data_IF_014892217392
#
_entry.id   IF_014892217392
#
_cell.length_a   1.000
_cell.length_b   1.000
_cell.length_c   1.000
_cell.angle_alpha   90.00
_cell.angle_beta   90.00
_cell.angle_gamma   90.00
#
_symmetry.space_group_name_H-M   'P 1'
#
loop_
_entity.id
_entity.type
_entity.pdbx_description
1 polymer ?
#
# COMPACT_ATOMS: atom_id res chain seq x y z
N UNK A 1 7.87 -13.03 -5.12
CA UNK A 1 7.46 -12.97 -3.70
C UNK A 1 5.79 -12.04 -4.14
N UNK A 2 5.00 -12.18 -3.45
CA UNK A 2 3.72 -11.50 -2.64
C UNK A 2 3.86 -10.44 -1.76
N UNK A 3 3.44 -9.19 -2.12
CA UNK A 3 3.18 -8.20 -1.42
C UNK A 3 1.83 -7.38 -1.62
N UNK A 4 1.22 -7.34 -0.14
CA UNK A 4 0.60 -6.07 -0.23
C UNK A 4 0.54 -4.95 0.20
N UNK A 5 -0.07 -3.50 -0.51
CA UNK A 5 0.44 -2.27 -0.10
C UNK A 5 -0.82 -1.84 0.55
N UNK A 6 -0.79 -1.12 1.42
CA UNK A 6 -1.69 0.19 1.68
C UNK A 6 -1.57 1.26 1.18
N UNK A 7 -3.11 1.77 0.80
CA UNK A 7 -2.91 3.22 0.56
C UNK A 7 -2.12 4.46 1.18
N UNK A 8 -2.18 4.19 2.28
CA UNK A 8 -0.96 5.07 3.44
C UNK A 8 -0.03 5.32 2.70
N UNK A 9 0.82 4.06 2.36
CA UNK A 9 1.86 4.38 2.20
C UNK A 9 1.98 4.51 0.59
N UNK A 10 1.18 4.72 -0.30
CA UNK A 10 1.12 4.88 -1.72
C UNK A 10 0.59 6.68 -1.54
N UNK A 11 -0.23 6.85 -0.50
CA UNK A 11 0.27 8.53 -0.22
C UNK A 11 1.40 9.30 -0.11
N UNK A 12 1.70 8.50 0.90
CA UNK A 12 3.22 9.13 1.29
C UNK A 12 4.32 8.96 0.52
N UNK A 13 4.15 8.54 -0.39
CA UNK A 13 4.66 8.22 -1.57
C UNK A 13 5.06 9.40 -2.13
N UNK A 14 4.21 10.15 -2.62
CA UNK A 14 3.61 11.68 -3.34
C UNK A 14 3.89 12.51 -2.67
N UNK A 15 3.95 12.18 -1.18
CA UNK A 15 3.88 13.37 -0.43
C UNK A 15 5.60 13.84 0.11
N UNK A 16 5.97 12.84 0.06
CA UNK A 16 7.50 13.01 0.57
C UNK A 16 8.47 13.04 -0.54
N UNK A 17 9.71 14.45 -0.18
CA UNK A 17 10.45 14.72 -0.75
C UNK A 17 11.31 13.76 -1.12
N UNK A 18 12.39 14.47 -2.50
CA UNK A 18 13.43 13.13 -2.55
C UNK A 18 14.27 12.55 -1.67
N UNK A 19 14.15 10.83 -2.01
CA UNK A 19 15.11 10.17 -1.02
C UNK A 19 13.99 9.33 0.48
N UNK A 20 12.59 9.50 0.02
CA UNK A 20 11.73 8.78 1.34
C UNK A 20 11.59 7.47 1.11
N UNK A 21 11.75 7.04 1.60
CA UNK A 21 11.05 5.50 1.40
C UNK A 21 9.87 4.88 0.77
N UNK A 22 9.25 5.75 0.60
CA UNK A 22 7.89 5.45 0.00
C UNK A 22 8.05 5.90 -1.34
N UNK A 23 8.42 6.60 -1.57
CA UNK A 23 9.02 7.25 -2.90
C UNK A 23 10.42 6.19 -3.92
N UNK A 24 11.16 5.54 -3.20
CA UNK A 24 12.00 4.77 -3.45
C UNK A 24 10.63 3.44 -3.82
N UNK A 25 9.48 3.08 -2.90
CA UNK A 25 8.50 2.51 -3.26
C UNK A 25 8.00 2.68 -4.78
N UNK A 26 7.93 3.80 -5.38
CA UNK A 26 7.30 4.12 -6.29
C UNK A 26 8.78 4.42 -7.28
N UNK A 27 9.58 4.72 -7.11
CA UNK A 27 10.94 3.99 -7.54
C UNK A 27 11.00 2.87 -7.88
N UNK A 28 11.08 1.70 -7.10
CA UNK A 28 11.37 0.23 -6.98
C UNK A 28 9.67 -0.23 -7.83
N UNK A 29 9.50 1.01 -8.38
CA UNK A 29 8.10 0.08 -9.63
C UNK A 29 8.39 0.85 -10.55
N UNK A 30 9.91 1.54 -10.80
CA UNK A 30 9.72 1.97 -12.31
C UNK A 30 11.50 1.55 -12.37
N UNK A 31 12.14 0.69 -11.77
CA UNK A 31 12.91 -0.07 -12.60
C UNK A 31 13.25 -1.79 -12.29
N UNK A 32 12.78 -2.14 -13.70
CA UNK A 32 12.74 -3.47 -14.30
C UNK A 32 14.23 -4.22 -14.25
N UNK A 33 14.20 -5.67 -13.18
CA UNK A 33 13.02 -6.19 -12.94
C UNK A 33 13.02 -6.02 -11.25
N UNK A 34 11.72 -5.84 -10.93
CA UNK A 34 11.25 -5.96 -9.80
C UNK A 34 10.42 -7.73 -8.97
N UNK A 35 11.76 -8.87 -8.29
CA UNK A 35 11.29 -9.97 -7.79
C UNK A 35 10.06 -10.54 -7.26
N UNK A 36 9.12 -8.53 -7.29
CA UNK A 36 7.70 -9.24 -6.41
C UNK A 36 6.29 -8.69 -6.99
N UNK A 37 5.43 -9.15 -6.98
CA UNK A 37 4.06 -9.10 -7.49
C UNK A 37 3.29 -7.71 -6.04
N UNK A 38 3.16 -6.51 -6.61
CA UNK A 38 1.90 -5.96 -6.10
C UNK A 38 0.78 -6.32 -5.86
N UNK A 39 -0.08 -6.63 -4.60
CA UNK A 39 -1.47 -6.77 -4.47
C UNK A 39 -1.95 -5.67 -3.84
N UNK A 40 -2.99 -4.99 -3.81
CA UNK A 40 -4.05 -4.67 -2.91
C UNK A 40 -5.71 -4.93 -2.86
N UNK A 41 -5.99 -4.55 -1.99
CA UNK A 41 -7.52 -4.19 -2.03
C UNK A 41 -8.23 -3.97 -2.82
N UNK A 42 -9.43 -3.82 -3.62
CA UNK A 42 -10.07 -3.31 -4.58
C UNK A 42 -10.18 -1.61 -4.19
N UNK A 43 -10.65 -1.35 -2.43
CA UNK A 43 -10.97 -0.67 -1.87
C UNK A 43 -9.89 0.37 -2.35
N UNK A 44 -8.42 -0.30 -2.63
CA UNK A 44 -6.84 0.90 -2.61
C UNK A 44 -7.32 2.26 -3.45
N UNK A 45 -7.84 2.05 -4.56
CA UNK A 45 -7.82 3.13 -5.19
C UNK A 45 -8.66 4.57 -5.58
N UNK A 46 -10.31 4.18 -4.75
CA UNK A 46 -11.08 4.73 -4.46
C UNK A 46 -10.84 5.60 -3.29
N UNK A 47 -9.92 4.86 -2.03
CA UNK A 47 -9.84 5.72 -0.76
C UNK A 47 -8.39 6.31 -1.27
N UNK A 48 -7.49 5.92 -2.44
CA UNK A 48 -6.69 6.71 -2.84
C UNK A 48 -6.58 8.19 -3.26
N UNK A 49 -7.78 8.23 -3.96
CA UNK A 49 -7.96 9.26 -4.75
C UNK A 49 -8.75 10.19 -4.16
N UNK A 50 -9.52 9.57 -3.20
CA UNK A 50 -10.06 10.70 -1.93
C UNK A 50 -9.48 11.01 -0.86
N UNK A 51 -8.46 10.73 -0.84
CA UNK A 51 -7.05 10.76 0.42
C UNK A 51 -6.54 12.09 -0.25
N UNK A 52 -5.99 11.64 -1.60
CA UNK A 52 -5.38 12.85 -2.56
C UNK A 52 -6.26 14.11 -3.24
N UNK A 53 -7.36 13.74 -2.76
CA UNK A 53 -8.12 14.96 -3.26
C UNK A 53 -8.37 15.92 -2.07
N UNK A 54 -8.37 15.62 -1.29
CA UNK A 54 -8.43 16.17 0.69
C UNK A 54 -7.56 17.85 0.18
N UNK A 55 -8.53 19.13 0.66
CA UNK A 55 -7.72 20.04 0.38
C UNK A 55 -6.40 20.36 1.00
N UNK A 56 -6.02 19.53 2.21
CA UNK A 56 -4.79 19.87 2.53
C UNK A 56 -3.99 19.56 1.60
N UNK A 57 -4.27 17.81 1.37
CA UNK A 57 -2.65 17.07 0.63
C UNK A 57 -2.55 17.64 -0.76
N UNK A 58 -4.01 17.65 -1.62
CA UNK A 58 -3.99 18.99 -2.58
C UNK A 58 -3.05 19.59 -2.46
N UNK A 59 -3.48 20.90 -1.61
CA UNK A 59 -2.38 22.64 -1.53
C UNK A 59 -0.87 22.25 -1.47
N UNK A 60 -0.44 20.69 -1.03
CA UNK A 60 0.92 20.36 -0.41
C UNK A 60 1.45 19.84 -1.59
N UNK A 61 0.86 19.17 -2.15
CA UNK A 61 1.44 18.34 -3.54
C UNK A 61 1.27 19.67 -5.03
N UNK A 62 0.31 20.37 -4.97
CA UNK A 62 -0.06 21.57 -5.77
C UNK A 62 -0.61 20.39 -7.17
N UNK A 63 -0.97 19.49 -7.03
CA UNK A 63 -2.44 18.94 -7.95
C UNK A 63 -3.50 19.20 -8.06
N UNK A 64 -3.88 18.80 -9.68
CA UNK A 64 -4.78 18.97 -9.96
C UNK A 64 -5.82 17.52 -9.39
N UNK A 65 -7.49 17.27 -10.31
CA UNK A 65 -7.62 16.59 -10.02
C UNK A 65 -7.49 14.98 -11.18
N UNK A 66 -6.97 15.95 -12.40
CA UNK A 66 -6.20 15.48 -13.53
C UNK A 66 -5.16 14.69 -13.14
N UNK A 67 -3.96 15.18 -12.43
CA UNK A 67 -2.68 14.41 -12.07
C UNK A 67 -3.29 13.39 -11.04
N UNK A 68 -4.04 13.90 -10.32
CA UNK A 68 -4.67 12.31 -9.04
C UNK A 68 -4.77 11.08 -10.00
N UNK A 69 -5.32 11.72 -10.96
CA UNK A 69 -6.46 10.70 -12.09
C UNK A 69 -4.90 10.04 -12.70
N UNK A 70 -4.07 10.55 -13.44
CA UNK A 70 -2.95 9.89 -13.69
C UNK A 70 -2.04 8.97 -12.88
N UNK A 71 -1.52 9.50 -11.63
CA UNK A 71 -0.87 8.89 -10.68
C UNK A 71 -1.75 7.96 -10.08
N UNK A 72 -2.94 7.25 -9.85
CA UNK A 72 -3.63 6.31 -9.97
C UNK A 72 -3.92 5.29 -10.86
N UNK A 73 -3.85 6.02 -12.35
CA UNK A 73 -3.87 4.81 -13.20
C UNK A 73 -2.36 4.97 -13.27
N UNK A 74 -1.50 5.21 -13.06
CA UNK A 74 -0.01 4.83 -13.26
C UNK A 74 -0.08 3.30 -12.07
N UNK A 75 -0.61 3.86 -11.11
CA UNK A 75 -0.19 2.21 -10.00
C UNK A 75 -1.32 1.13 -10.12
N UNK A 76 -2.60 1.34 -10.93
CA UNK A 76 -3.15 0.14 -12.03
C UNK A 76 -2.39 -0.87 -12.55
N UNK A 77 -1.20 -0.05 -13.46
CA UNK A 77 -0.24 -0.98 -14.14
C UNK A 77 0.63 -1.93 -13.34
N UNK A 78 1.18 -1.40 -12.25
CA UNK A 78 1.79 -2.43 -11.18
C UNK A 78 1.23 -3.04 -10.07
N UNK A 79 0.24 -2.00 -9.65
CA UNK A 79 -0.55 -3.22 -8.31
C UNK A 79 -1.58 -4.09 -8.86
N UNK A 80 -1.92 -4.81 -8.44
CA UNK A 80 -3.32 -6.09 -8.76
C UNK A 80 -3.81 -5.77 -7.59
N UNK A 81 -5.39 -5.62 -8.06
CA UNK A 81 -6.41 -5.48 -7.26
C UNK A 81 -6.70 -7.08 -6.94
N UNK A 82 -7.26 -6.92 -5.35
CA UNK A 82 -8.05 -8.47 -4.96
C UNK A 82 -9.03 -8.01 -4.71
N UNK A 83 -10.23 -8.73 -4.80
CA UNK A 83 -11.59 -8.50 -4.28
C UNK A 83 -11.76 -9.63 -3.00
N UNK A 84 -11.56 -8.73 -2.01
CA UNK A 84 -12.39 -9.45 -0.82
C UNK A 84 -14.04 -9.13 -0.40
N UNK A 85 -14.48 -10.44 -1.00
CA UNK A 85 -15.63 -10.62 -0.98
C UNK A 85 -16.38 -10.10 0.59
N UNK A 86 -17.56 -10.56 1.01
CA UNK A 86 -18.17 -10.28 1.94
C UNK A 86 -17.62 -11.30 3.07
N UNK A 87 -17.15 -10.63 3.83
CA UNK A 87 -15.99 -11.39 4.91
C UNK A 87 -16.91 -12.16 5.79
N UNK A 88 -18.01 -12.65 5.63
CA UNK A 88 -19.00 -12.62 6.99
C UNK A 88 -18.34 -14.26 8.21
N UNK A 89 -17.20 -14.57 7.14
CA UNK A 89 -16.03 -15.78 8.13
C UNK A 89 -14.31 -15.25 8.46
N UNK A 90 -14.25 -14.53 8.48
CA UNK A 90 -13.26 -14.11 8.37
C UNK A 90 -12.90 -12.87 9.52
N UNK A 91 -12.22 -12.67 10.36
CA UNK A 91 -11.87 -12.25 11.57
C UNK A 91 -11.65 -11.02 11.71
N UNK A 92 -11.94 -10.25 12.33
CA UNK A 92 -11.33 -8.48 12.05
C UNK A 92 -10.14 -8.88 13.06
N UNK A 93 -8.84 -8.37 12.48
CA UNK A 93 -7.72 -8.28 12.46
C UNK A 93 -7.20 -7.02 13.02
N UNK A 94 -7.63 -5.92 12.57
CA UNK A 94 -7.42 -4.35 13.01
C UNK A 94 -8.31 -3.91 13.54
N UNK A 95 -8.08 -2.19 14.38
CA UNK A 95 -9.11 -1.87 15.70
C UNK A 95 -9.99 -1.28 15.06
N UNK A 96 -9.28 -0.33 13.68
CA UNK A 96 -10.32 0.23 12.48
C UNK A 96 -11.03 -1.13 11.12
N UNK A 97 -12.12 -1.48 11.30
CA UNK A 97 -12.42 -2.52 9.83
C UNK A 97 -12.77 -1.93 9.11
N UNK A 98 -11.96 -0.21 8.14
CA UNK A 98 -11.82 0.12 7.20
C UNK A 98 -10.56 -0.71 6.65
N UNK A 99 -9.43 -0.69 7.70
CA UNK A 99 -8.13 -1.56 7.42
C UNK A 99 -8.05 -2.77 7.06
N UNK A 100 -9.04 -4.11 7.90
CA UNK A 100 -9.30 -5.49 7.86
C UNK A 100 -9.43 -6.17 6.17
N UNK A 101 -9.73 -5.11 5.32
CA UNK A 101 -9.20 -5.76 4.03
C UNK A 101 -7.76 -5.92 3.53
N UNK A 102 -6.81 -4.80 3.61
CA UNK A 102 -5.86 -5.41 3.25
C UNK A 102 -4.82 -6.29 3.66
N UNK A 103 -5.46 -6.93 5.40
CA UNK A 103 -4.75 -7.88 6.17
C UNK A 103 -5.73 -9.18 5.13
N UNK A 104 -6.93 -9.21 4.94
CA UNK A 104 -7.68 -9.79 4.47
C UNK A 104 -6.93 -10.64 2.89
N UNK A 105 -6.57 -9.58 2.08
CA UNK A 105 -5.99 -9.23 0.81
C UNK A 105 -4.36 -10.29 0.78
N UNK A 106 -3.85 -10.14 2.48
CA UNK A 106 -2.77 -10.52 2.15
C UNK A 106 -2.68 -12.09 2.94
N UNK A 107 -3.72 -12.82 3.43
CA UNK A 107 -4.43 -13.72 3.93
C UNK A 107 -4.65 -14.75 2.89
N UNK A 108 -5.33 -14.00 1.88
CA UNK A 108 -6.14 -14.51 0.80
C UNK A 108 -5.24 -15.02 -0.31
N UNK A 109 -3.99 -14.34 -0.41
CA UNK A 109 -3.27 -14.17 -1.47
C UNK A 109 -1.98 -15.25 -1.29
N UNK A 110 -2.12 -15.46 0.42
CA UNK A 110 -0.61 -15.72 0.62
C UNK A 110 0.25 -14.88 0.66
N UNK A 111 0.18 -13.44 0.84
CA UNK A 111 1.06 -12.31 0.82
C UNK A 111 2.53 -13.02 1.60
N UNK A 112 3.34 -12.78 1.43
CA UNK A 112 5.08 -12.70 1.98
C UNK A 112 4.68 -11.76 3.28
N UNK A 113 4.35 -10.46 2.63
CA UNK A 113 4.69 -9.33 3.41
C UNK A 113 3.37 -8.10 3.56
N UNK A 114 3.01 -7.45 4.16
CA UNK A 114 2.12 -6.33 4.05
C UNK A 114 2.95 -5.58 4.58
N UNK A 115 2.91 -4.04 3.63
CA UNK A 115 3.56 -2.96 3.61
C UNK A 115 2.54 -1.86 4.11
N UNK A 116 2.43 -1.37 5.16
CA UNK A 116 1.78 -0.08 5.32
C UNK A 116 2.33 1.01 6.70
N UNK A 117 1.86 1.91 6.67
CA UNK A 117 2.01 3.54 7.36
C UNK A 117 1.05 3.40 8.37
N UNK A 118 0.19 2.27 8.68
CA UNK A 118 -0.55 2.49 9.99
C UNK A 118 -1.02 1.72 11.00
N UNK A 119 -0.53 2.68 12.33
CA UNK A 119 0.26 1.88 13.53
C UNK A 119 -1.30 0.33 13.72
N UNK A 120 -2.44 0.95 13.38
CA UNK A 120 -3.35 -0.01 13.58
C UNK A 120 -3.07 -1.73 12.93
N UNK A 121 -2.43 -1.31 11.81
CA UNK A 121 -1.81 -2.21 11.28
C UNK A 121 -0.43 -3.22 11.27
N UNK A 122 0.62 -2.05 11.25
CA UNK A 122 2.20 -2.24 11.75
C UNK A 122 2.34 -2.60 13.39
N UNK A 123 1.16 -2.30 14.07
CA UNK A 123 1.03 -2.93 15.67
C UNK A 123 0.15 -3.89 16.24
N UNK A 124 -0.15 -4.75 15.25
CA UNK A 124 -1.03 -5.69 15.51
C UNK A 124 -0.50 -6.60 16.07
N UNK A 125 -0.71 -7.41 16.91
CA UNK A 125 -0.40 -8.43 18.12
C UNK A 125 -1.02 -9.82 17.51
N UNK A 126 0.34 -10.54 16.94
CA UNK A 126 -0.13 -11.16 16.35
C UNK A 126 -0.63 -11.62 14.85
N UNK A 127 0.01 -10.57 13.70
CA UNK A 127 -0.14 -10.60 12.51
C UNK A 127 -0.32 -11.85 11.66
N UNK A 128 -1.39 -12.04 11.18
CA UNK A 128 -1.28 -13.73 10.05
C UNK A 128 -0.39 -13.34 8.95
N UNK A 129 0.69 -12.05 8.91
CA UNK A 129 1.58 -11.95 7.50
C UNK A 129 2.34 -10.67 8.21
N UNK A 130 3.81 -11.41 7.87
CA UNK A 130 4.47 -10.43 8.05
C UNK A 130 4.33 -9.13 7.81
N UNK A 131 4.11 -7.84 8.90
CA UNK A 131 3.98 -6.18 8.53
C UNK A 131 5.31 -5.91 8.51
N UNK A 132 5.57 -4.65 7.56
CA UNK A 132 6.45 -4.27 7.70
C UNK A 132 6.12 -2.67 7.22
N UNK A 133 6.87 -1.45 7.90
CA UNK A 133 6.65 -0.25 7.00
C UNK A 133 7.31 -0.02 5.75
N UNK A 134 7.45 1.01 5.14
CA UNK A 134 7.91 0.87 3.67
C UNK A 134 9.21 1.13 3.47
N UNK A 135 10.04 1.70 4.75
CA UNK A 135 11.52 1.71 4.90
C UNK A 135 12.02 0.02 5.18
N UNK A 136 11.37 -0.23 5.81
CA UNK A 136 11.82 -1.88 6.44
C UNK A 136 11.82 -2.23 5.02
N UNK A 137 11.06 -2.94 4.11
CA UNK A 137 10.74 -3.08 3.10
C UNK A 137 11.94 -2.73 2.38
N UNK A 138 11.87 -1.53 1.37
CA UNK A 138 13.12 -0.84 0.76
C UNK A 138 14.46 -1.28 1.55
N UNK A 139 14.60 -1.41 2.60
CA UNK A 139 16.39 -1.91 3.64
C UNK A 139 16.31 -2.92 3.45
N UNK A 140 15.04 -3.92 3.30
CA UNK A 140 15.63 -5.33 3.51
C UNK A 140 15.80 -6.06 1.73
N UNK A 141 15.05 -5.41 0.99
CA UNK A 141 14.82 -5.56 -0.49
C UNK A 141 16.17 -5.27 -1.19
N UNK A 142 16.81 -4.11 -0.89
CA UNK A 142 17.69 -3.33 -1.06
C UNK A 142 19.04 -4.79 -1.11
N UNK A 143 19.14 -5.12 0.58
CA UNK A 143 19.89 -5.67 1.17
C UNK A 143 19.74 -7.52 0.56
N UNK A 144 18.70 -8.05 -0.70
CA UNK A 144 18.90 -9.08 -0.81
C UNK A 144 18.43 -10.03 0.39
N UNK A 145 17.34 -9.62 1.67
CA UNK A 145 16.75 -10.46 2.76
C UNK A 145 15.52 -10.66 2.62
N UNK A 146 14.79 -10.46 1.65
CA UNK A 146 13.28 -10.65 1.41
C UNK A 146 13.16 -11.91 1.19
#
# INVERSE_FOLDING_TARGET
>A
MKVVVDARVCVSAVLSGRGSPARNLDHALSEDPYDFDLLAPSQLFPKLEEVLARPKIQKRLGWSEAEISIYTRRLKLFIREIEVGDTGKIPKYTKDSEDDPYVHTAVLTRASYLISGDSDILDMQNPPVRVLDASQFISLWEAGLL
#
